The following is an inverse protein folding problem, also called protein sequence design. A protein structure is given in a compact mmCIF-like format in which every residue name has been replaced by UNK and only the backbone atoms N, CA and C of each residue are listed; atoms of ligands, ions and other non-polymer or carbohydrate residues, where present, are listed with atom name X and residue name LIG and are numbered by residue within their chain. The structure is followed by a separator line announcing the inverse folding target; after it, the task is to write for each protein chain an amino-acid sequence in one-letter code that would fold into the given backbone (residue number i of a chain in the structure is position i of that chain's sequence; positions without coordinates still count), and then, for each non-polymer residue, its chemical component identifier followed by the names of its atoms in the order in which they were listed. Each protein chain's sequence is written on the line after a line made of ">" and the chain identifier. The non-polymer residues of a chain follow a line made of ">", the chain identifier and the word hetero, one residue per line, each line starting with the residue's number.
data_IF_959253866055
#
_entry.id   IF_959253866055
#
_cell.length_a   1.000
_cell.length_b   1.000
_cell.length_c   1.000
_cell.angle_alpha   90.00
_cell.angle_beta   90.00
_cell.angle_gamma   90.00
#
_symmetry.space_group_name_H-M   'P 1'
#
loop_
_entity.id
_entity.type
_entity.pdbx_description
1 polymer ?
#
# COMPACT_ATOMS: atom_id res chain seq x y z
N UNK A 1 10.68 8.84 7.39
CA UNK A 1 10.79 7.67 6.69
C UNK A 1 10.73 6.85 7.47
N UNK A 2 9.63 5.56 7.08
CA UNK A 2 9.20 4.33 7.75
C UNK A 2 9.65 3.28 7.15
N UNK A 3 10.52 2.48 7.91
CA UNK A 3 10.47 0.80 6.71
C UNK A 3 10.01 -0.10 7.66
N UNK A 4 9.13 -0.50 8.48
CA UNK A 4 8.62 -1.03 9.40
C UNK A 4 6.89 -0.71 9.93
N UNK A 5 5.95 -1.64 10.11
CA UNK A 5 4.95 -1.38 11.29
C UNK A 5 4.58 -2.26 11.43
N UNK A 6 3.31 -2.68 12.27
CA UNK A 6 2.58 -3.28 12.71
C UNK A 6 0.88 -3.84 11.85
N UNK A 7 0.91 -4.61 12.11
CA UNK A 7 -0.80 -5.19 11.51
C UNK A 7 -1.60 -6.16 12.40
N UNK A 8 -1.73 -6.26 13.29
CA UNK A 8 -2.47 -7.45 14.17
C UNK A 8 -4.18 -7.23 14.21
N UNK A 9 -4.60 -5.81 13.90
CA UNK A 9 -6.19 -5.48 13.66
C UNK A 9 -6.74 -6.81 12.96
N UNK A 10 -7.72 -6.88 13.12
CA UNK A 10 -9.03 -7.38 11.87
C UNK A 10 -9.32 -6.71 11.12
N UNK A 11 -8.85 -6.90 9.86
CA UNK A 11 -9.20 -6.25 8.81
C UNK A 11 -10.97 -5.66 8.33
N UNK A 12 -11.72 -6.67 9.12
CA UNK A 12 -12.98 -6.29 9.27
C UNK A 12 -13.29 -4.88 10.20
N UNK A 13 -12.06 -4.55 11.10
CA UNK A 13 -12.39 -3.40 12.17
C UNK A 13 -12.09 -2.12 11.44
N UNK A 14 -11.01 -2.41 10.48
CA UNK A 14 -10.41 -1.44 9.58
C UNK A 14 -11.10 -0.96 8.97
N UNK A 15 -11.52 -2.12 8.28
CA UNK A 15 -12.45 -1.73 6.90
C UNK A 15 -13.91 -0.54 7.24
N UNK A 16 -14.86 -1.49 8.62
CA UNK A 16 -15.78 -0.71 8.56
C UNK A 16 -15.49 0.65 9.25
N UNK A 17 -14.16 1.52 9.70
CA UNK A 17 -13.90 2.71 9.85
C UNK A 17 -13.91 3.30 8.32
N UNK A 18 -13.14 2.60 7.56
CA UNK A 18 -13.37 3.07 5.86
C UNK A 18 -14.69 3.05 4.91
N UNK A 19 -15.61 2.83 5.25
CA UNK A 19 -16.66 2.02 4.58
C UNK A 19 -16.55 1.05 3.55
N UNK A 20 -15.60 0.49 4.09
CA UNK A 20 -15.52 -0.96 2.84
C UNK A 20 -16.16 -2.09 3.00
N UNK A 21 -17.43 -2.50 2.11
CA UNK A 21 -18.34 -3.13 2.50
C UNK A 21 -17.76 -4.76 2.18
N UNK A 22 -16.82 -4.67 1.02
CA UNK A 22 -16.23 -5.98 0.74
C UNK A 22 -14.84 -6.54 1.54
N UNK A 23 -14.46 -7.04 2.19
CA UNK A 23 -13.09 -7.41 2.86
C UNK A 23 -12.84 -8.87 1.89
N UNK A 24 -12.29 -8.75 1.10
CA UNK A 24 -11.87 -10.00 0.54
C UNK A 24 -10.35 -10.39 0.51
N UNK A 25 -10.09 -9.26 1.30
CA UNK A 25 -8.56 -9.53 1.22
C UNK A 25 -8.07 -10.19 2.70
N UNK A 26 -6.97 -10.93 2.14
CA UNK A 26 -6.36 -11.99 3.67
C UNK A 26 -5.43 -11.74 3.72
N UNK A 27 -5.17 -10.83 4.98
CA UNK A 27 -3.91 -10.78 5.77
C UNK A 27 -3.64 -11.51 6.97
N UNK A 28 -2.61 -11.92 7.48
CA UNK A 28 -2.22 -12.04 8.69
C UNK A 28 -1.75 -11.21 9.36
N UNK A 29 -2.26 -11.67 10.92
CA UNK A 29 -1.36 -10.30 11.46
C UNK A 29 -0.03 -10.73 11.85
N UNK A 30 0.44 -9.68 12.16
CA UNK A 30 2.55 -9.60 11.78
C UNK A 30 2.47 -8.08 12.70
N UNK A 31 3.54 -8.94 13.64
CA UNK A 31 3.93 -7.24 14.38
C UNK A 31 5.36 -6.67 14.00
N UNK A 32 5.53 -7.34 12.75
CA UNK A 32 7.10 -6.72 11.71
C UNK A 32 6.59 -6.89 10.14
N UNK A 33 5.88 -6.14 9.81
CA UNK A 33 5.42 -6.23 8.62
C UNK A 33 6.69 -5.21 8.06
N UNK A 34 6.81 -5.39 6.83
CA UNK A 34 8.56 -5.01 5.66
C UNK A 34 8.52 -4.93 4.55
N UNK A 35 8.85 -4.02 3.82
CA UNK A 35 9.15 -3.63 2.58
C UNK A 35 9.15 -4.89 1.62
N UNK A 36 8.47 -4.88 0.55
CA UNK A 36 8.40 -5.93 -0.53
C UNK A 36 7.52 -7.06 0.02
N UNK A 37 6.64 -6.80 1.28
CA UNK A 37 5.71 -7.30 1.34
C UNK A 37 3.96 -7.60 0.65
N UNK A 38 3.39 -7.98 -0.27
CA UNK A 38 1.98 -7.53 -0.18
C UNK A 38 1.06 -7.33 1.33
N UNK A 39 0.85 -6.51 0.97
CA UNK A 39 -0.50 -5.86 2.31
C UNK A 39 -1.65 -5.25 2.08
N UNK A 40 -2.58 -5.07 2.78
CA UNK A 40 -4.02 -4.50 2.53
C UNK A 40 -3.42 -2.95 2.58
N UNK A 41 -4.47 -2.37 1.58
CA UNK A 41 -4.40 -1.09 1.07
C UNK A 41 -5.64 -0.85 0.96
N UNK A 42 -6.37 0.61 1.13
CA UNK A 42 -7.38 0.84 0.74
C UNK A 42 -6.76 1.83 -0.26
N UNK A 43 -8.16 1.52 -0.94
CA UNK A 43 -8.20 2.76 -2.63
C UNK A 43 -9.69 2.88 -2.64
N UNK A 44 -9.66 3.87 -3.58
CA UNK A 44 -10.95 4.58 -4.13
C UNK A 44 -11.04 3.98 -5.69
N UNK A 45 -11.93 3.44 -5.95
CA UNK A 45 -12.38 3.20 -7.20
C UNK A 45 -13.89 3.58 -7.66
N UNK A 46 -13.99 4.13 -8.96
CA UNK A 46 -15.84 3.91 -9.15
C UNK A 46 -16.66 4.55 -7.87
N UNK A 47 -16.11 6.23 -7.26
CA UNK A 47 -16.51 6.74 -6.15
C UNK A 47 -16.66 5.59 -4.78
N UNK A 48 -16.47 4.21 -4.92
CA UNK A 48 -16.55 3.50 -3.92
C UNK A 48 -15.27 3.30 -3.00
N UNK A 49 -15.24 3.10 -1.89
CA UNK A 49 -13.97 2.58 -0.99
C UNK A 49 -13.70 0.82 -1.56
N UNK A 50 -12.38 0.52 -1.65
CA UNK A 50 -12.17 -0.90 -1.46
C UNK A 50 -10.70 -1.36 -0.98
N UNK A 51 -11.16 -2.38 -0.36
CA UNK A 51 -9.69 -2.84 0.53
C UNK A 51 -8.91 -3.70 -0.97
N UNK A 52 -7.28 -3.79 -0.98
CA UNK A 52 -7.47 -4.30 -2.01
C UNK A 52 -5.76 -5.09 -1.37
N UNK A 53 -5.31 -5.87 -2.14
CA UNK A 53 -3.48 -6.33 -1.80
C UNK A 53 -2.49 -5.44 -2.71
N UNK A 54 -1.76 -4.81 -1.79
CA UNK A 54 -0.52 -3.90 -2.73
C UNK A 54 0.73 -4.59 -2.78
N UNK A 55 1.56 -3.94 -3.13
CA UNK A 55 2.92 -4.51 -2.78
C UNK A 55 3.73 -3.34 -2.30
N UNK A 56 4.22 -3.57 -0.83
CA UNK A 56 4.58 -2.32 -0.52
C UNK A 56 5.85 -2.17 -1.40
N UNK A 57 6.47 -1.12 -1.99
CA UNK A 57 7.06 -0.94 -2.85
C UNK A 57 6.81 -0.79 -4.73
N UNK A 58 6.63 0.75 -5.00
CA UNK A 58 6.43 1.29 -6.22
C UNK A 58 6.91 0.95 -7.25
N UNK A 59 6.35 -0.01 -8.01
CA UNK A 59 6.84 -0.12 -9.45
C UNK A 59 6.37 0.57 -10.46
N UNK A 60 7.24 1.79 -10.94
CA UNK A 60 6.43 2.65 -11.77
C UNK A 60 6.40 1.61 -13.50
N UNK A 61 4.73 2.30 -13.72
CA UNK A 61 4.81 1.38 -15.13
C UNK A 61 5.91 1.50 -16.53
N UNK A 62 6.90 2.30 -16.41
CA UNK A 62 7.92 2.67 -17.34
C UNK A 62 9.13 1.59 -16.79
N UNK A 63 8.98 1.61 -15.58
CA UNK A 63 10.15 0.24 -15.15
C UNK A 63 10.68 -1.07 -15.73
N UNK A 64 11.75 -1.29 -15.99
CA UNK A 64 11.72 -2.89 -16.79
C UNK A 64 12.62 -3.47 -16.02
N UNK A 65 12.69 -3.41 -14.78
CA UNK A 65 13.41 -3.98 -13.91
C UNK A 65 12.55 -4.15 -12.60
N UNK A 66 11.56 -4.60 -11.96
CA UNK A 66 11.11 -4.17 -10.77
C UNK A 66 11.68 -4.37 -9.42
N UNK A 67 13.14 -4.69 -9.39
CA UNK A 67 13.83 -4.19 -8.33
C UNK A 67 13.81 -2.81 -7.64
N UNK A 68 13.53 -1.76 -8.78
CA UNK A 68 13.90 -0.40 -8.23
C UNK A 68 12.77 -0.35 -7.18
N UNK A 69 11.13 -1.15 -7.19
CA UNK A 69 10.82 -0.58 -6.17
C UNK A 69 10.84 -1.09 -4.46
N UNK A 70 11.92 -1.71 -4.53
CA UNK A 70 12.70 -1.70 -3.41
C UNK A 70 13.02 -0.38 -2.80
N UNK A 71 13.55 0.63 -4.07
CA UNK A 71 13.90 2.14 -3.67
C UNK A 71 13.07 2.79 -3.06
N UNK A 72 11.83 2.33 -3.82
CA UNK A 72 10.55 3.29 -3.70
C UNK A 72 9.28 3.28 -2.73
N UNK A 73 9.49 2.98 -1.45
CA UNK A 73 8.71 2.64 -0.23
C UNK A 73 8.43 3.44 0.29
N UNK A 74 8.94 4.93 0.04
CA UNK A 74 8.29 6.13 0.58
C UNK A 74 8.50 6.64 -0.63
N UNK A 75 7.19 7.84 -0.15
CA UNK A 75 7.14 9.36 -0.86
C UNK A 75 7.40 10.39 -0.06
N UNK A 76 8.29 11.37 -0.35
CA UNK A 76 8.46 12.13 0.52
C UNK A 76 7.72 13.60 0.01
N UNK A 77 6.73 13.85 1.16
CA UNK A 77 5.61 14.89 0.78
C UNK A 77 5.88 16.50 -0.14
N UNK A 78 7.14 16.50 0.30
CA UNK A 78 7.79 17.62 -0.15
C UNK A 78 7.74 17.86 -1.67
N UNK A 79 8.45 16.65 -2.55
CA UNK A 79 8.81 16.36 -3.81
C UNK A 79 7.79 15.29 -4.62
N UNK A 80 6.79 14.98 -3.85
CA UNK A 80 6.04 13.45 -4.35
C UNK A 80 5.54 13.92 -5.96
N UNK A 81 5.00 15.35 -6.30
CA UNK A 81 4.26 15.78 -7.37
C UNK A 81 5.27 16.09 -8.58
N UNK A 82 6.52 16.22 -8.08
CA UNK A 82 7.62 16.57 -9.09
C UNK A 82 8.48 15.47 -9.57
N UNK A 83 8.70 13.92 -8.86
CA UNK A 83 9.13 13.19 -8.79
C UNK A 83 8.49 12.01 -10.06
N UNK A 84 9.32 11.52 -10.99
CA UNK A 84 8.48 10.43 -12.32
C UNK A 84 8.37 9.58 -11.65
N UNK A 85 8.86 9.05 -10.49
CA UNK A 85 8.35 7.60 -9.74
C UNK A 85 6.81 8.21 -8.88
N UNK A 86 6.28 8.81 -9.09
CA UNK A 86 5.38 9.08 -8.04
C UNK A 86 4.01 9.98 -8.44
N UNK A 87 4.35 11.05 -9.68
CA UNK A 87 3.33 12.02 -10.49
C UNK A 87 2.42 11.65 -11.31
N UNK A 88 2.29 10.16 -12.00
CA UNK A 88 1.24 9.80 -12.89
C UNK A 88 0.54 8.67 -12.01
#
# INVERSE_FOLDING_TARGET
>A
MCGRFVLITDLSVIAEEFEVNDVSVHFSPSRNVSPGQRIPAFIRRDNQNMMVTCLWGLIPFWAKDPAIGAKLINARAETVAQKPSFKN
#
